data_IF_294340490710
#
_entry.id   IF_294340490710
#
_cell.length_a   1.000
_cell.length_b   1.000
_cell.length_c   1.000
_cell.angle_alpha   90.00
_cell.angle_beta   90.00
_cell.angle_gamma   90.00
#
_symmetry.space_group_name_H-M   'P 1'
#
loop_
_entity.id
_entity.type
_entity.pdbx_description
1 polymer ?
#
# COMPACT_ATOMS: atom_id res chain seq x y z
N UNK A 1 -20.19 54.41 -24.47
CA UNK A 1 -20.10 55.05 -22.98
C UNK A 1 -20.56 53.62 -21.91
N UNK A 2 -19.70 53.31 -21.22
CA UNK A 2 -19.30 51.98 -20.66
C UNK A 2 -19.88 51.39 -19.39
N UNK A 3 -20.05 50.37 -18.95
CA UNK A 3 -20.12 49.10 -17.87
C UNK A 3 -21.50 48.56 -17.81
N UNK A 4 -21.19 47.05 -17.62
CA UNK A 4 -20.30 46.21 -16.62
C UNK A 4 -20.82 45.11 -16.54
N UNK A 5 -20.10 44.06 -16.50
CA UNK A 5 -20.55 42.42 -16.33
C UNK A 5 -21.61 41.63 -16.67
N UNK A 6 -20.91 40.31 -17.82
CA UNK A 6 -21.57 39.34 -18.06
C UNK A 6 -22.59 38.52 -16.70
N UNK A 7 -23.31 37.80 -18.02
CA UNK A 7 -23.62 36.19 -18.00
C UNK A 7 -24.66 35.78 -16.42
N UNK A 8 -25.84 35.15 -16.87
CA UNK A 8 -26.34 33.88 -17.14
C UNK A 8 -26.10 32.93 -15.63
N UNK A 9 -27.34 32.45 -15.31
CA UNK A 9 -27.85 31.18 -15.66
C UNK A 9 -28.62 30.71 -14.63
N UNK A 10 -30.17 30.50 -15.04
CA UNK A 10 -30.88 29.44 -14.14
C UNK A 10 -31.03 28.84 -12.74
N UNK A 11 -31.92 29.38 -11.92
CA UNK A 11 -33.62 28.64 -11.53
C UNK A 11 -33.66 27.37 -11.86
N UNK A 12 -34.17 26.55 -11.05
CA UNK A 12 -35.59 26.61 -10.40
C UNK A 12 -35.36 25.39 -9.14
N UNK A 13 -36.01 26.17 -8.36
CA UNK A 13 -36.92 24.66 -7.12
C UNK A 13 -38.33 24.32 -7.57
N UNK A 14 -38.39 23.36 -7.33
CA UNK A 14 -39.88 23.03 -7.27
C UNK A 14 -40.78 21.74 -7.43
N UNK A 15 -41.08 21.03 -6.18
CA UNK A 15 -41.98 19.82 -6.36
C UNK A 15 -43.15 19.26 -6.75
N UNK A 16 -43.43 18.03 -7.19
CA UNK A 16 -44.65 16.99 -7.18
C UNK A 16 -44.38 15.72 -7.93
N UNK A 17 -44.96 15.04 -7.58
CA UNK A 17 -45.58 13.42 -8.36
C UNK A 17 -46.59 14.02 -9.35
N UNK A 18 -46.91 13.05 -10.06
CA UNK A 18 -48.24 11.99 -9.78
C UNK A 18 -48.14 10.44 -9.85
N UNK A 19 -49.15 10.07 -8.99
CA UNK A 19 -50.30 8.92 -9.51
C UNK A 19 -49.82 7.56 -10.67
N UNK A 20 -50.45 6.46 -10.37
CA UNK A 20 -51.51 5.40 -10.34
C UNK A 20 -51.25 4.18 -11.18
N UNK A 21 -50.65 3.05 -10.88
CA UNK A 21 -51.13 2.28 -11.63
C UNK A 21 -50.83 0.96 -10.45
N UNK A 22 -52.20 0.43 -10.58
CA UNK A 22 -52.67 -0.73 -9.34
C UNK A 22 -51.88 -2.02 -8.43
N UNK A 23 -51.91 -2.18 -7.04
CA UNK A 23 -51.95 -3.14 -6.55
C UNK A 23 -52.33 -4.54 -7.07
N UNK A 24 -52.08 -5.27 -7.98
CA UNK A 24 -52.34 -6.89 -7.88
C UNK A 24 -51.40 -7.68 -8.85
N UNK A 25 -50.58 -8.12 -8.38
CA UNK A 25 -49.96 -9.79 -9.27
C UNK A 25 -48.81 -9.97 -9.37
N UNK A 26 -48.05 -9.25 -8.49
CA UNK A 26 -46.47 -9.90 -8.15
C UNK A 26 -45.71 -10.07 -7.18
N UNK A 27 -46.84 -10.42 -5.89
CA UNK A 27 -46.94 -11.38 -4.75
C UNK A 27 -46.10 -12.72 -4.77
N UNK A 28 -44.34 -12.78 -5.37
CA UNK A 28 -44.36 -13.90 -5.63
C UNK A 28 -42.14 -14.16 -5.50
N UNK A 29 -41.96 -13.31 -5.47
CA UNK A 29 -40.53 -12.97 -5.88
C UNK A 29 -39.18 -12.80 -5.15
N UNK A 30 -39.58 -12.16 -3.33
CA UNK A 30 -38.57 -11.55 -3.08
C UNK A 30 -39.32 -12.15 -1.09
N UNK A 31 -38.24 -13.03 -1.29
CA UNK A 31 -38.07 -14.12 -0.53
C UNK A 31 -37.30 -15.13 -0.68
N UNK A 32 -36.05 -14.74 -1.28
CA UNK A 32 -34.85 -15.69 -1.59
C UNK A 32 -33.87 -14.81 -0.85
N UNK A 33 -33.91 -15.78 0.45
CA UNK A 33 -32.95 -16.48 1.39
C UNK A 33 -31.42 -16.65 0.74
N UNK A 34 -31.01 -15.40 0.96
CA UNK A 34 -29.05 -14.89 0.57
C UNK A 34 -28.24 -16.40 0.91
N UNK A 35 -28.76 -17.67 0.54
CA UNK A 35 -28.03 -18.95 1.19
C UNK A 35 -27.20 -19.34 0.69
N UNK A 36 -25.59 -18.19 0.67
CA UNK A 36 -24.78 -18.91 -0.07
C UNK A 36 -24.25 -20.07 0.08
N UNK A 37 -24.26 -21.17 -0.97
CA UNK A 37 -23.63 -22.51 -0.99
C UNK A 37 -22.22 -22.65 -0.21
N UNK A 38 -21.87 -22.66 0.75
CA UNK A 38 -20.46 -23.27 1.19
C UNK A 38 -19.87 -24.10 0.05
N UNK A 39 -19.29 -23.53 -0.94
CA UNK A 39 -18.53 -24.50 -1.99
C UNK A 39 -17.30 -24.98 -1.29
N UNK A 40 -17.39 -26.17 -1.07
CA UNK A 40 -16.05 -26.86 -0.40
C UNK A 40 -14.64 -26.17 -1.22
N UNK A 41 -13.97 -25.71 -0.61
CA UNK A 41 -12.34 -25.56 -1.24
C UNK A 41 -11.97 -26.29 -1.49
N UNK A 42 -11.47 -26.34 -2.14
CA UNK A 42 -9.89 -27.76 -3.11
C UNK A 42 -9.26 -27.58 -2.55
N UNK A 43 -8.61 -28.68 -1.39
CA UNK A 43 -7.86 -28.90 -0.38
C UNK A 43 -6.32 -28.84 -1.82
N UNK A 44 -5.79 -27.70 -1.81
CA UNK A 44 -4.32 -27.33 -2.04
C UNK A 44 -3.66 -28.30 -0.99
N UNK A 45 -3.39 -29.54 -1.74
CA UNK A 45 -2.17 -30.65 -1.52
C UNK A 45 -1.72 -31.12 -2.89
N UNK A 46 -1.49 -29.85 -3.95
CA UNK A 46 -0.63 -29.89 -4.91
C UNK A 46 0.81 -29.52 -4.43
N UNK A 47 1.81 -30.64 -4.52
CA UNK A 47 3.37 -30.39 -4.84
C UNK A 47 3.99 -29.10 -5.66
N UNK A 48 4.16 -27.67 -5.18
CA UNK A 48 4.61 -27.17 -5.74
C UNK A 48 6.13 -27.04 -6.50
N UNK A 49 6.28 -27.54 -7.63
CA UNK A 49 7.16 -27.92 -8.55
C UNK A 49 8.17 -26.44 -8.68
N UNK A 50 9.44 -26.90 -7.68
CA UNK A 50 10.18 -25.66 -7.66
C UNK A 50 11.03 -26.19 -9.13
N UNK A 51 10.74 -25.20 -10.33
CA UNK A 51 12.02 -25.26 -11.08
C UNK A 51 13.24 -25.48 -10.73
N UNK A 52 13.82 -26.36 -11.71
CA UNK A 52 14.79 -26.72 -10.92
C UNK A 52 16.08 -26.19 -12.05
N UNK A 53 16.60 -24.89 -10.98
CA UNK A 53 17.71 -24.09 -12.00
C UNK A 53 18.78 -25.28 -12.38
N UNK A 54 20.00 -24.97 -13.28
CA UNK A 54 20.67 -25.72 -13.81
C UNK A 54 22.09 -25.19 -12.63
N UNK A 55 22.63 -26.14 -12.55
CA UNK A 55 23.27 -25.74 -11.89
C UNK A 55 24.58 -25.78 -12.65
N UNK A 56 25.05 -24.45 -12.12
CA UNK A 56 26.77 -24.14 -13.28
C UNK A 56 27.68 -24.40 -12.00
N UNK A 57 29.03 -25.55 -12.39
CA UNK A 57 29.83 -25.67 -11.77
C UNK A 57 30.76 -23.91 -11.88
N UNK A 58 31.25 -23.53 -10.75
CA UNK A 58 31.85 -23.12 -10.24
C UNK A 58 33.69 -23.30 -9.85
N UNK A 59 34.36 -23.69 -11.05
CA UNK A 59 35.54 -24.07 -10.82
C UNK A 59 36.39 -22.58 -10.42
N UNK A 60 36.15 -23.05 -9.34
CA UNK A 60 37.35 -22.00 -8.05
C UNK A 60 38.55 -22.30 -8.53
N UNK A 61 39.56 -21.30 -9.11
CA UNK A 61 40.98 -21.60 -9.20
C UNK A 61 41.54 -21.32 -7.89
N UNK A 62 42.24 -22.40 -7.68
CA UNK A 62 43.43 -22.36 -6.49
C UNK A 62 44.33 -21.19 -7.56
N UNK A 63 44.93 -20.44 -6.56
CA UNK A 63 46.40 -19.98 -6.37
C UNK A 63 46.96 -18.48 -6.33
N UNK A 64 47.46 -18.24 -5.22
CA UNK A 64 48.67 -16.90 -5.05
C UNK A 64 47.82 -15.99 -4.93
N UNK A 65 48.21 -15.91 -3.39
CA UNK A 65 48.59 -14.58 -2.18
C UNK A 65 49.21 -13.53 -3.40
N UNK A 66 48.87 -12.51 -3.71
CA UNK A 66 49.29 -11.71 -3.84
C UNK A 66 48.18 -10.51 -3.42
N UNK A 67 48.54 -9.28 -2.38
CA UNK A 67 48.01 -8.34 -1.80
C UNK A 67 47.68 -7.02 -2.45
N UNK A 68 46.85 -6.68 -3.32
CA UNK A 68 46.68 -5.45 -3.86
C UNK A 68 44.75 -5.10 -3.77
N UNK A 69 44.90 -4.17 -3.15
CA UNK A 69 43.96 -3.45 -2.95
C UNK A 69 42.61 -2.66 -4.26
N UNK A 70 41.33 -3.32 -3.87
CA UNK A 70 40.22 -2.84 -3.93
C UNK A 70 39.36 -3.52 -2.88
N UNK A 71 39.03 -3.32 -1.81
CA UNK A 71 38.03 -3.70 -0.81
C UNK A 71 36.50 -4.62 -1.04
N UNK A 72 36.31 -5.29 -1.48
CA UNK A 72 35.00 -6.01 -1.50
C UNK A 72 34.82 -6.26 -0.63
N UNK A 73 33.89 -5.89 0.32
CA UNK A 73 33.39 -6.21 1.81
C UNK A 73 33.94 -7.05 3.20
N UNK A 74 34.07 -6.04 3.81
CA UNK A 74 34.28 -6.66 4.86
C UNK A 74 32.82 -6.98 5.95
N UNK A 75 32.23 -8.21 5.74
CA UNK A 75 31.02 -8.14 6.75
C UNK A 75 31.33 -8.39 8.42
N UNK A 76 32.12 -7.13 8.79
CA UNK A 76 32.04 -7.89 10.30
C UNK A 76 30.67 -6.81 10.76
N UNK A 77 30.14 -7.87 11.53
CA UNK A 77 29.19 -7.00 12.64
C UNK A 77 28.69 -8.33 13.06
N UNK A 78 29.32 -8.62 14.72
CA UNK A 78 28.52 -9.09 15.57
C UNK A 78 27.47 -8.33 16.25
N UNK A 79 26.26 -9.00 16.59
CA UNK A 79 25.65 -8.42 18.18
C UNK A 79 24.76 -9.64 18.31
N UNK A 80 24.82 -10.39 19.30
CA UNK A 80 24.20 -10.98 20.59
C UNK A 80 22.33 -11.03 20.39
N UNK A 81 21.95 -11.80 19.40
CA UNK A 81 20.49 -12.10 19.14
C UNK A 81 20.71 -14.05 18.03
N UNK A 82 21.40 -14.60 18.25
CA UNK A 82 21.34 -15.89 17.65
C UNK A 82 20.63 -16.70 18.44
N UNK A 83 19.31 -17.68 17.59
CA UNK A 83 19.06 -18.33 18.49
C UNK A 83 20.07 -19.85 18.70
N UNK A 84 19.48 -21.10 18.97
CA UNK A 84 20.55 -22.24 19.05
C UNK A 84 20.86 -22.83 17.31
N UNK A 85 20.50 -22.76 16.43
CA UNK A 85 20.45 -23.22 15.23
C UNK A 85 21.42 -22.05 14.59
N UNK A 86 21.55 -20.75 15.06
CA UNK A 86 21.83 -19.89 14.09
C UNK A 86 21.22 -18.70 13.27
N UNK A 87 19.70 -19.37 13.55
CA UNK A 87 18.96 -18.46 12.55
C UNK A 87 18.52 -17.18 14.09
N UNK A 88 18.38 -15.79 13.19
CA UNK A 88 18.02 -14.52 13.77
C UNK A 88 16.48 -14.77 14.72
N UNK A 89 16.44 -14.93 15.93
CA UNK A 89 15.51 -14.72 16.76
C UNK A 89 14.33 -14.12 16.23
N UNK A 90 13.33 -15.17 15.83
CA UNK A 90 12.43 -14.24 15.61
C UNK A 90 11.15 -13.81 16.63
N UNK A 91 11.10 -12.49 16.66
CA UNK A 91 9.96 -11.74 17.94
C UNK A 91 8.81 -12.89 17.14
N UNK A 92 8.23 -13.26 18.68
CA UNK A 92 6.79 -14.32 18.65
C UNK A 92 5.54 -13.31 17.88
N UNK A 93 4.89 -14.34 17.49
CA UNK A 93 3.97 -14.10 16.47
C UNK A 93 2.99 -12.94 17.11
N UNK A 94 3.06 -13.24 18.37
CA UNK A 94 1.86 -12.12 19.30
C UNK A 94 2.34 -10.65 19.92
N UNK A 95 3.76 -10.73 19.59
CA UNK A 95 4.53 -9.36 19.49
C UNK A 95 4.43 -8.54 18.46
N UNK A 96 4.42 -9.42 17.08
CA UNK A 96 4.24 -8.44 15.97
C UNK A 96 3.07 -8.11 15.57
N UNK A 97 2.02 -8.91 16.01
CA UNK A 97 0.48 -8.68 15.81
C UNK A 97 0.08 -6.98 16.70
N UNK A 98 0.78 -6.75 18.06
CA UNK A 98 0.32 -5.78 18.64
C UNK A 98 1.03 -5.08 18.09
N UNK A 99 2.45 -4.71 17.34
CA UNK A 99 2.84 -4.09 16.79
C UNK A 99 2.49 -3.24 15.56
N UNK A 100 2.07 -4.43 15.05
CA UNK A 100 0.48 -3.92 13.74
C UNK A 100 -0.54 -3.21 14.23
N UNK A 101 -0.74 -3.73 15.11
CA UNK A 101 -2.19 -3.20 15.80
C UNK A 101 -1.76 -1.62 15.81
N UNK A 102 -0.50 -1.20 16.95
CA UNK A 102 -0.37 0.27 17.26
C UNK A 102 0.04 0.79 16.07
N UNK A 103 0.78 0.30 15.23
CA UNK A 103 1.08 1.27 14.11
C UNK A 103 -0.13 1.53 13.21
N UNK A 104 -0.99 0.49 13.28
CA UNK A 104 -2.70 1.02 12.26
C UNK A 104 -3.28 1.94 13.13
N UNK A 105 -3.11 1.97 14.56
CA UNK A 105 -3.58 3.11 15.14
C UNK A 105 -2.95 4.21 15.26
N UNK A 106 -1.74 4.37 15.14
CA UNK A 106 -1.14 5.56 14.57
C UNK A 106 -1.19 6.29 13.65
N UNK A 107 -0.90 5.40 12.11
CA UNK A 107 -1.70 6.07 11.00
C UNK A 107 -3.64 6.39 11.06
N UNK A 108 -3.76 5.98 11.51
CA UNK A 108 -5.43 6.48 11.51
C UNK A 108 -5.78 7.46 12.37
N UNK A 109 -4.84 7.56 13.54
CA UNK A 109 -4.89 9.00 13.97
C UNK A 109 -4.24 10.33 13.07
N UNK A 110 -2.69 9.90 12.48
CA UNK A 110 -2.38 11.04 11.25
C UNK A 110 -3.68 11.26 10.21
N UNK A 111 -4.02 10.11 9.85
CA UNK A 111 -4.64 10.55 8.89
C UNK A 111 -6.31 11.24 9.64
N UNK A 112 -6.65 11.33 10.41
CA UNK A 112 -7.62 12.31 10.93
C UNK A 112 -6.85 13.60 10.94
N UNK A 113 -5.78 13.87 11.28
CA UNK A 113 -5.42 15.54 11.35
C UNK A 113 -4.28 15.80 10.33
N UNK A 114 -4.65 15.45 8.97
CA UNK A 114 -3.90 15.42 7.73
C UNK A 114 -2.48 15.67 8.06
N UNK A 115 -2.06 14.67 8.41
CA UNK A 115 -0.06 14.75 8.85
C UNK A 115 0.20 13.41 7.85
N UNK A 116 0.77 13.79 6.68
CA UNK A 116 1.46 12.94 5.85
C UNK A 116 2.74 12.19 6.67
N UNK A 117 3.79 12.81 6.88
CA UNK A 117 4.94 12.86 7.30
C UNK A 117 5.02 12.68 8.84
N UNK A 118 4.93 11.55 9.25
CA UNK A 118 5.45 11.43 10.83
C UNK A 118 6.56 11.23 10.69
N UNK A 119 7.92 11.47 10.09
CA UNK A 119 9.00 11.95 10.53
C UNK A 119 9.24 13.65 10.46
N UNK A 120 9.13 14.10 9.36
CA UNK A 120 9.08 15.66 9.39
C UNK A 120 8.15 16.60 10.43
N UNK A 121 7.35 15.61 10.52
CA UNK A 121 5.94 16.71 11.75
C UNK A 121 6.18 15.32 12.91
N UNK A 122 7.22 14.69 13.44
CA UNK A 122 7.16 14.15 14.71
C UNK A 122 6.56 15.01 15.92
N UNK A 123 6.91 16.33 15.62
CA UNK A 123 6.55 16.87 17.11
C UNK A 123 4.90 17.24 16.75
N UNK A 124 4.72 17.23 15.74
CA UNK A 124 2.80 17.74 15.98
C UNK A 124 2.34 16.09 15.58
N UNK A 125 2.92 15.25 15.41
CA UNK A 125 2.52 14.01 15.78
C UNK A 125 2.18 13.61 16.99
N UNK A 126 3.30 13.74 17.98
CA UNK A 126 3.31 13.63 19.11
C UNK A 126 2.65 14.73 20.03
N UNK A 127 2.35 15.71 19.21
CA UNK A 127 1.17 16.65 20.01
C UNK A 127 -0.78 16.07 20.08
N UNK A 128 -0.50 15.89 18.45
CA UNK A 128 -1.77 15.53 18.60
C UNK A 128 -2.33 13.77 18.55
N UNK A 129 -1.67 13.15 18.75
CA UNK A 129 -1.29 11.67 18.30
C UNK A 129 -0.31 11.14 19.67
N UNK A 130 -0.52 11.71 20.46
CA UNK A 130 0.61 11.38 21.35
C UNK A 130 0.33 10.07 22.35
N UNK A 131 -0.74 9.05 22.54
CA UNK A 131 -0.89 8.42 23.11
C UNK A 131 -0.85 7.14 22.24
N UNK A 132 -1.24 7.51 20.43
CA UNK A 132 -0.89 6.48 19.35
C UNK A 132 0.21 6.03 19.39
N UNK A 133 1.14 7.26 18.95
CA UNK A 133 2.65 7.28 19.02
C UNK A 133 3.24 6.27 20.09
N UNK A 134 3.10 6.41 21.64
CA UNK A 134 3.44 6.05 22.73
C UNK A 134 3.41 4.14 22.71
N UNK A 135 1.84 4.05 21.85
CA UNK A 135 1.41 2.75 22.06
C UNK A 135 2.30 1.97 20.95
N UNK A 136 2.32 2.49 19.28
CA UNK A 136 3.62 2.25 18.17
C UNK A 136 5.08 2.21 18.85
N UNK A 137 5.48 3.02 19.75
CA UNK A 137 6.84 2.69 20.36
C UNK A 137 7.19 1.85 20.61
N UNK A 138 6.15 1.65 22.22
CA UNK A 138 5.93 0.64 22.62
C UNK A 138 5.93 -0.72 22.37
N UNK A 139 5.06 -0.62 21.58
CA UNK A 139 4.79 -2.28 20.30
C UNK A 139 5.61 -2.59 19.84
N UNK A 140 6.43 -1.51 18.93
CA UNK A 140 7.57 -2.49 17.67
C UNK A 140 8.86 -2.08 17.99
N UNK A 141 9.67 -2.61 17.05
CA UNK A 141 11.45 -2.24 17.53
C UNK A 141 11.35 -0.85 16.95
N UNK A 142 12.47 -0.22 17.31
CA UNK A 142 12.66 1.14 17.02
C UNK A 142 12.87 0.78 15.30
N UNK A 143 13.76 0.17 14.86
CA UNK A 143 14.08 0.07 12.94
C UNK A 143 12.36 -0.15 12.53
N UNK A 144 11.25 -1.02 13.10
CA UNK A 144 10.54 -1.04 12.48
C UNK A 144 9.45 0.50 12.24
N UNK A 145 9.61 1.15 13.41
CA UNK A 145 8.36 2.24 13.62
C UNK A 145 9.03 3.33 12.64
N UNK A 146 10.60 3.21 12.32
CA UNK A 146 11.37 4.31 11.30
C UNK A 146 11.10 3.47 9.97
N UNK A 147 11.34 2.47 9.94
CA UNK A 147 11.09 1.93 8.20
C UNK A 147 9.40 1.89 8.38
N UNK A 148 7.90 1.74 9.51
CA UNK A 148 7.16 2.08 8.42
C UNK A 148 6.50 3.38 8.30
N UNK A 149 6.96 4.14 9.53
CA UNK A 149 6.92 6.00 9.01
C UNK A 149 8.03 5.83 7.51
N UNK A 150 8.90 5.90 7.36
CA UNK A 150 9.30 6.27 5.99
C UNK A 150 8.75 5.44 4.55
N UNK A 151 8.22 4.46 5.03
CA UNK A 151 7.42 3.26 3.78
C UNK A 151 5.71 4.72 3.58
N UNK A 152 5.71 4.75 4.47
CA UNK A 152 3.96 5.56 4.13
C UNK A 152 4.69 6.93 3.38
N UNK A 153 5.66 7.63 3.82
CA UNK A 153 5.84 8.51 2.28
C UNK A 153 6.13 8.07 1.19
N UNK A 154 7.10 7.38 0.77
CA UNK A 154 7.50 6.35 0.05
C UNK A 154 6.30 5.86 -0.89
N UNK A 155 5.32 5.16 -0.48
CA UNK A 155 4.28 4.69 -1.11
C UNK A 155 3.05 6.03 -1.44
N UNK A 156 3.59 7.37 -1.06
CA UNK A 156 2.46 8.27 -0.95
C UNK A 156 2.96 8.30 -2.51
N UNK A 157 4.33 9.25 -2.20
CA UNK A 157 5.29 9.39 -3.25
C UNK A 157 5.13 8.76 -4.78
N UNK A 158 5.47 7.52 -4.35
CA UNK A 158 5.07 6.33 -5.73
C UNK A 158 3.88 6.52 -6.07
N UNK A 159 2.73 6.77 -5.51
CA UNK A 159 1.59 6.89 -6.37
C UNK A 159 1.25 7.91 -6.73
N UNK A 160 1.55 8.93 -6.34
CA UNK A 160 1.54 10.28 -6.84
C UNK A 160 2.57 10.57 -8.24
N UNK A 161 3.15 9.99 -8.16
CA UNK A 161 4.26 9.73 -9.42
C UNK A 161 3.62 8.56 -10.26
N UNK A 162 3.06 7.66 -10.12
CA UNK A 162 2.01 6.75 -11.19
C UNK A 162 1.01 7.78 -11.29
N UNK A 163 0.85 8.41 -11.06
CA UNK A 163 -0.40 9.39 -10.96
C UNK A 163 -0.15 10.00 -12.50
N UNK A 164 0.85 10.76 -11.89
CA UNK A 164 1.40 11.93 -13.27
C UNK A 164 1.97 10.54 -14.03
N UNK A 165 2.50 9.68 -14.40
CA UNK A 165 3.39 9.36 -15.37
C UNK A 165 1.87 8.87 -16.44
N UNK A 166 0.80 8.35 -16.00
CA UNK A 166 -0.37 8.18 -16.25
C UNK A 166 -1.68 9.21 -17.05
N UNK A 167 -1.21 10.01 -16.63
CA UNK A 167 -1.72 11.59 -17.02
C UNK A 167 -0.46 12.18 -18.36
N UNK A 168 0.40 11.92 -17.93
CA UNK A 168 1.27 12.22 -19.47
C UNK A 168 1.00 11.06 -20.54
N UNK A 169 1.02 9.91 -19.92
CA UNK A 169 0.70 8.79 -21.04
C UNK A 169 -0.37 9.01 -21.91
N UNK A 170 -1.61 9.48 -21.03
CA UNK A 170 -2.82 9.93 -21.76
C UNK A 170 -3.15 11.50 -22.63
N UNK A 171 -2.17 12.27 -22.11
CA UNK A 171 -1.72 13.32 -23.32
C UNK A 171 -1.58 13.18 -24.48
N UNK A 172 -0.21 12.49 -24.24
CA UNK A 172 0.99 11.99 -25.10
C UNK A 172 0.12 11.11 -26.41
N UNK A 173 -0.68 9.81 -25.81
CA UNK A 173 -1.83 9.29 -26.49
C UNK A 173 -2.69 10.19 -27.64
N UNK A 174 -3.43 10.96 -26.84
CA UNK A 174 -4.51 12.00 -27.37
C UNK A 174 -3.65 12.33 -28.60
N UNK A 175 -2.21 13.01 -28.17
CA UNK A 175 -1.56 14.21 -29.06
C UNK A 175 -0.71 12.95 -29.98
N UNK A 176 -0.49 11.81 -29.97
CA UNK A 176 -0.46 10.88 -30.97
C UNK A 176 -1.08 10.19 -32.13
N UNK A 177 -2.59 10.38 -31.30
CA UNK A 177 -3.73 10.18 -32.05
C UNK A 177 -4.45 11.28 -32.90
N UNK A 178 -3.72 12.57 -32.69
CA UNK A 178 -3.91 14.21 -33.11
C UNK A 178 -3.33 14.05 -34.82
N UNK A 179 -2.09 13.74 -34.07
CA UNK A 179 -0.74 13.50 -35.13
C UNK A 179 -1.21 12.13 -36.35
N UNK A 180 -2.06 12.01 -36.68
CA UNK A 180 -2.55 10.70 -37.34
C UNK A 180 -1.94 9.05 -36.68
N UNK A 181 -1.26 8.89 -35.74
CA UNK A 181 -1.03 7.58 -35.20
C UNK A 181 -2.24 7.30 -35.14
N UNK A 182 -2.27 5.62 -36.03
CA UNK A 182 -3.69 5.13 -36.14
C UNK A 182 -3.20 3.82 -34.93
N UNK A 183 -3.18 3.10 -34.03
CA UNK A 183 -3.00 1.93 -33.79
C UNK A 183 -3.82 1.07 -34.21
N UNK A 184 -2.85 0.57 -34.96
CA UNK A 184 -3.01 -1.23 -36.06
C UNK A 184 -3.59 -2.51 -35.26
#
# INVERSE_FOLDING_TARGET
MSNTADHDQQSCLGTAEPAGATIASISSRITTTYQQPIQAVPSHNAPIRVPEYPKIPIKLPQTTTHIYNMGWLPWSSGDSNKASDGGRIAPDRTSRARCWEGRDAFFACLDRNDILDGIKDDKEARRKCAKEVAEFEAACSATWVKYFKEKRVMEYNRDKTIERIKKEDAETVKELKSQGWKSN
#
